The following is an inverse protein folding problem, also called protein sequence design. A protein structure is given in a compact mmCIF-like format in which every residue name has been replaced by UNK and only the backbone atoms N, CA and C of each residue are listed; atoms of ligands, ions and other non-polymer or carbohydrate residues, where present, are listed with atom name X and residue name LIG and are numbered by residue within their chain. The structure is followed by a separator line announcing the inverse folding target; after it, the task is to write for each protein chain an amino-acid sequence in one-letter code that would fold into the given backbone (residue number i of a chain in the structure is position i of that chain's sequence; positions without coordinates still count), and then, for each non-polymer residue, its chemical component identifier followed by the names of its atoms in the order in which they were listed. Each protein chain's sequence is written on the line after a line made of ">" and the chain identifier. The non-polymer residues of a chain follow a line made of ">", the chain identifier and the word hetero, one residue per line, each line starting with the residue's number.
data_IF_779283855909
#
_entry.id   IF_779283855909
#
_cell.length_a   1.000
_cell.length_b   1.000
_cell.length_c   1.000
_cell.angle_alpha   90.00
_cell.angle_beta   90.00
_cell.angle_gamma   90.00
#
_symmetry.space_group_name_H-M   'P 1'
#
loop_
_entity.id
_entity.type
_entity.pdbx_description
1 polymer ?
#
# COMPACT_ATOMS: atom_id res chain seq x y z
N UNK A 1 8.34 5.69 0.55
CA UNK A 1 6.65 5.26 0.99
C UNK A 1 6.64 6.31 2.49
N UNK A 2 5.91 7.52 2.14
CA UNK A 2 5.22 8.20 2.78
C UNK A 2 3.88 8.39 2.95
N UNK A 3 3.27 7.21 1.66
CA UNK A 3 1.69 7.08 2.05
C UNK A 3 1.51 5.94 0.96
N UNK A 4 0.31 5.53 1.36
CA UNK A 4 -0.37 4.59 0.27
C UNK A 4 -0.35 4.83 -1.15
N UNK A 5 -0.34 5.61 -1.35
CA UNK A 5 -0.31 6.05 -2.99
C UNK A 5 0.79 5.68 -3.59
N UNK A 6 2.00 6.22 -2.57
CA UNK A 6 3.10 5.49 -3.37
C UNK A 6 3.50 4.37 -3.25
N UNK A 7 2.79 3.68 -2.24
CA UNK A 7 2.80 1.86 -2.60
C UNK A 7 2.33 1.40 -3.28
N UNK A 8 1.13 2.11 -3.76
CA UNK A 8 0.05 1.53 -4.92
C UNK A 8 1.13 1.56 -6.34
N UNK A 9 1.53 2.86 -6.33
CA UNK A 9 2.74 3.11 -7.13
C UNK A 9 3.82 2.04 -7.61
N UNK A 10 4.27 1.86 -6.28
CA UNK A 10 5.53 0.92 -6.43
C UNK A 10 5.20 -0.37 -6.63
N UNK A 11 4.25 -0.92 -6.25
CA UNK A 11 3.22 -2.32 -6.79
C UNK A 11 2.71 -2.25 -7.94
N UNK A 12 2.33 -1.22 -8.74
CA UNK A 12 2.50 -0.84 -10.30
C UNK A 12 3.51 -1.27 -10.90
N UNK A 13 4.44 -0.82 -10.88
CA UNK A 13 5.44 -0.92 -11.34
C UNK A 13 6.23 -1.92 -10.79
N UNK A 14 6.49 -2.79 -10.11
CA UNK A 14 6.60 -4.18 -9.73
C UNK A 14 5.90 -4.89 -10.62
N UNK A 15 4.65 -4.72 -10.70
CA UNK A 15 3.90 -5.72 -11.60
C UNK A 15 4.26 -5.53 -13.64
N UNK A 16 4.51 -4.41 -13.59
CA UNK A 16 5.26 -4.30 -15.17
C UNK A 16 6.51 -5.13 -15.23
N UNK A 17 7.33 -4.56 -14.35
CA UNK A 17 9.00 -5.36 -14.08
C UNK A 17 8.61 -6.57 -13.77
N UNK A 18 8.31 -7.33 -13.42
CA UNK A 18 7.89 -8.84 -13.35
C UNK A 18 7.18 -9.36 -14.77
N UNK A 19 6.27 -8.46 -15.19
CA UNK A 19 5.62 -8.96 -16.91
C UNK A 19 6.67 -8.80 -17.74
N UNK A 20 7.80 -7.93 -18.16
CA UNK A 20 8.60 -7.56 -18.69
C UNK A 20 9.75 -8.55 -18.29
N UNK A 21 10.03 -9.13 -17.37
CA UNK A 21 11.19 -10.16 -17.04
C UNK A 21 12.20 -8.89 -16.82
N UNK A 22 12.32 -7.60 -16.51
CA UNK A 22 13.32 -7.00 -15.53
C UNK A 22 13.78 -7.25 -14.35
N UNK A 23 12.56 -7.67 -13.49
CA UNK A 23 12.90 -8.09 -12.05
C UNK A 23 12.79 -9.51 -11.86
N UNK A 24 13.76 -9.82 -10.91
CA UNK A 24 13.79 -11.20 -10.50
C UNK A 24 12.51 -11.70 -9.62
N UNK A 25 11.48 -12.94 -10.30
CA UNK A 25 10.16 -13.64 -9.24
C UNK A 25 10.68 -14.00 -8.25
N UNK A 26 11.65 -14.07 -7.14
CA UNK A 26 11.94 -14.18 -6.14
C UNK A 26 11.79 -12.62 -5.03
N UNK A 27 12.78 -12.10 -6.00
CA UNK A 27 12.63 -10.52 -5.76
C UNK A 27 11.54 -10.06 -5.32
N UNK A 28 10.64 -10.02 -6.29
CA UNK A 28 9.39 -9.11 -6.90
C UNK A 28 8.51 -9.78 -5.71
N UNK A 29 8.17 -11.33 -5.35
CA UNK A 29 7.51 -12.21 -4.28
C UNK A 29 7.62 -11.35 -2.88
N UNK A 30 8.79 -11.42 -2.69
CA UNK A 30 9.24 -10.54 -1.46
C UNK A 30 8.53 -9.11 -0.84
N UNK A 31 9.36 -8.45 -2.62
CA UNK A 31 8.47 -7.40 -2.36
C UNK A 31 6.91 -7.33 -2.30
N UNK A 32 5.87 -8.00 -2.84
CA UNK A 32 4.97 -8.22 -2.52
C UNK A 32 4.32 -8.69 -1.50
N UNK A 33 5.04 -9.74 -1.03
CA UNK A 33 4.67 -10.04 0.51
C UNK A 33 4.78 -8.89 1.77
N UNK A 34 6.06 -8.11 1.38
CA UNK A 34 6.06 -7.34 2.58
C UNK A 34 5.23 -5.66 2.24
N UNK A 35 4.66 -5.99 1.48
CA UNK A 35 3.48 -4.81 0.70
C UNK A 35 1.89 -5.15 1.53
N UNK A 36 2.35 -6.17 1.58
CA UNK A 36 0.84 -6.85 1.72
C UNK A 36 0.79 -7.05 3.49
N UNK A 37 2.19 -6.64 3.91
CA UNK A 37 2.09 -6.76 5.58
C UNK A 37 2.09 -4.82 5.89
N UNK A 38 2.48 -4.26 5.18
CA UNK A 38 2.23 -2.78 5.81
C UNK A 38 0.35 -2.39 5.20
N UNK A 39 0.24 -2.73 3.93
CA UNK A 39 -1.64 -2.60 4.24
C UNK A 39 -2.40 -3.11 5.36
N UNK A 40 -1.68 -4.74 5.93
CA UNK A 40 -2.66 -4.83 6.92
C UNK A 40 -2.29 -4.30 8.29
N UNK A 41 -0.98 -3.58 8.12
CA UNK A 41 -0.45 -2.88 9.50
C UNK A 41 -1.53 -1.65 9.44
N UNK A 42 -1.51 -1.01 8.32
CA UNK A 42 -2.77 0.41 8.28
C UNK A 42 -3.99 -0.06 8.34
N UNK A 43 -4.84 -1.32 7.96
CA UNK A 43 -5.51 -1.88 8.07
C UNK A 43 -6.12 -1.96 9.71
N UNK A 44 -4.88 -2.46 10.47
CA UNK A 44 -5.18 -2.54 12.21
C UNK A 44 -5.31 -1.35 12.94
N UNK A 45 -4.36 0.08 12.17
CA UNK A 45 -4.76 1.03 12.33
C UNK A 45 -6.34 1.54 12.52
N UNK A 46 -7.01 1.25 11.17
CA UNK A 46 -8.13 1.58 10.90
C UNK A 46 -9.27 1.54 11.85
N UNK A 47 -9.03 0.11 11.82
CA UNK A 47 -10.08 -0.77 12.91
C UNK A 47 -9.70 -0.39 14.67
N UNK A 48 -8.40 -0.02 14.81
CA UNK A 48 -8.31 0.43 16.39
C UNK A 48 -9.05 2.02 16.18
N UNK A 49 -8.79 2.63 15.54
CA UNK A 49 -9.48 3.89 15.38
C UNK A 49 -10.91 4.09 15.21
N UNK A 50 -11.51 3.02 14.31
CA UNK A 50 -13.37 2.52 14.88
C UNK A 50 -13.01 2.17 16.15
N UNK A 51 -12.66 1.12 16.54
CA UNK A 51 -13.17 0.73 17.68
C UNK A 51 -13.33 1.67 19.02
N UNK A 52 -11.90 2.73 18.80
CA UNK A 52 -12.75 4.29 19.45
C UNK A 52 -13.49 4.97 19.04
N UNK A 53 -14.20 4.83 17.96
CA UNK A 53 -14.88 5.63 17.74
C UNK A 53 -14.43 7.21 17.11
N UNK A 54 -13.14 7.13 16.69
CA UNK A 54 -12.74 8.04 16.06
C UNK A 54 -12.56 8.17 14.73
N UNK A 55 -13.18 8.87 14.06
CA UNK A 55 -13.49 9.11 12.30
C UNK A 55 -11.56 9.40 11.99
N UNK A 56 -10.70 8.29 11.70
CA UNK A 56 -9.29 8.45 10.90
C UNK A 56 -9.35 9.78 9.68
N UNK A 57 -8.41 10.56 9.84
CA UNK A 57 -8.47 11.44 8.45
C UNK A 57 -7.26 10.94 7.98
N UNK A 58 -8.42 10.20 6.50
CA UNK A 58 -7.35 9.52 6.03
C UNK A 58 -6.89 10.08 4.68
N UNK A 59 -5.76 11.42 4.61
CA UNK A 59 -5.59 12.39 3.39
C UNK A 59 -5.63 11.68 2.13
N UNK A 60 -5.82 10.15 2.03
CA UNK A 60 -5.93 10.15 -0.05
C UNK A 60 -7.56 10.08 -0.23
N UNK A 61 -8.39 10.06 1.05
CA UNK A 61 -9.84 9.64 0.58
C UNK A 61 -10.30 11.20 0.26
N UNK A 62 -8.95 12.76 1.23
CA UNK A 62 -9.37 13.67 0.89
C UNK A 62 -9.10 14.28 -0.61
N UNK A 63 -8.48 13.79 -1.49
CA UNK A 63 -7.82 13.89 -2.36
C UNK A 63 -9.01 13.84 -3.38
N UNK A 64 -9.47 13.62 -3.30
CA UNK A 64 -10.87 13.65 -4.33
C UNK A 64 -11.56 15.22 -4.15
N UNK A 65 -11.20 15.89 -4.77
CA UNK A 65 -11.45 17.86 -5.27
C UNK A 65 -10.14 18.11 -5.69
N UNK A 66 -9.71 18.25 -6.90
CA UNK A 66 -8.94 19.03 -7.43
C UNK A 66 -8.58 18.23 -9.16
#
# INVERSE_FOLDING_TARGET
>A
MKNITELRAQLSTLFADLKSGSIDVKIASEMNNTAGKIINSLKVELDYAAQRKEEPSIEFLKQSNQ
#
